data_IF_638081680678
#
_entry.id   IF_638081680678
#
_cell.length_a   1.000
_cell.length_b   1.000
_cell.length_c   1.000
_cell.angle_alpha   90.00
_cell.angle_beta   90.00
_cell.angle_gamma   90.00
#
_symmetry.space_group_name_H-M   'P 1'
#
loop_
_entity.id
_entity.type
_entity.pdbx_description
1 polymer ?
#
# COMPACT_ATOMS: atom_id res chain seq x y z
N UNK A 1 -20.06 -9.38 20.39
CA UNK A 1 -18.78 -9.89 19.20
C UNK A 1 -20.16 -10.67 18.35
N UNK A 2 -20.10 -10.15 16.80
CA UNK A 2 -20.50 -10.63 15.79
C UNK A 2 -19.39 -11.30 14.52
N UNK A 3 -20.20 -13.07 14.46
CA UNK A 3 -19.41 -12.97 13.67
C UNK A 3 -19.87 -13.29 11.68
N UNK A 4 -19.16 -12.62 11.03
CA UNK A 4 -19.07 -12.43 9.88
C UNK A 4 -19.31 -13.70 9.09
N UNK A 5 -21.04 -14.18 8.46
CA UNK A 5 -21.75 -15.12 7.44
C UNK A 5 -20.79 -15.21 6.47
N UNK A 6 -20.11 -14.62 5.74
CA UNK A 6 -19.08 -14.90 4.55
C UNK A 6 -17.61 -15.26 5.10
N UNK A 7 -16.89 -15.36 6.38
CA UNK A 7 -15.31 -15.12 5.77
C UNK A 7 -15.42 -16.04 7.09
N UNK A 8 -16.45 -16.12 8.67
CA UNK A 8 -15.68 -16.74 9.67
C UNK A 8 -15.25 -16.09 10.79
N UNK A 9 -14.69 -14.44 10.59
CA UNK A 9 -14.00 -13.57 11.05
C UNK A 9 -15.05 -12.87 12.17
N UNK A 10 -14.62 -12.51 13.22
CA UNK A 10 -15.05 -12.55 14.60
C UNK A 10 -14.46 -11.22 14.37
N UNK A 11 -15.99 -10.02 15.18
CA UNK A 11 -15.79 -8.62 14.95
C UNK A 11 -16.72 -8.06 16.06
N UNK A 12 -16.21 -6.93 16.26
CA UNK A 12 -17.12 -5.98 17.53
C UNK A 12 -18.22 -5.58 16.97
N UNK A 13 -19.23 -5.29 17.84
CA UNK A 13 -20.55 -4.91 17.70
C UNK A 13 -21.12 -3.46 17.08
N UNK A 14 -19.90 -2.85 17.29
CA UNK A 14 -19.79 -1.29 16.65
C UNK A 14 -19.93 -1.52 15.10
N UNK A 15 -19.02 -2.42 14.42
CA UNK A 15 -18.83 -2.75 13.29
C UNK A 15 -20.12 -3.10 12.20
N UNK A 16 -20.44 -2.16 11.11
CA UNK A 16 -21.05 -2.15 10.43
C UNK A 16 -20.72 -3.26 9.01
N UNK A 17 -19.61 -3.07 8.89
CA UNK A 17 -18.92 -4.07 8.11
C UNK A 17 -18.11 -4.83 8.40
N UNK A 18 -17.87 -6.56 7.76
CA UNK A 18 -16.83 -7.33 8.34
C UNK A 18 -15.37 -6.49 7.75
N UNK A 19 -14.38 -7.10 9.10
CA UNK A 19 -12.85 -6.37 8.55
C UNK A 19 -12.10 -7.31 8.01
N UNK A 20 -12.23 -8.59 7.35
CA UNK A 20 -11.76 -9.36 6.96
C UNK A 20 -12.31 -9.59 5.24
N UNK A 21 -13.68 -9.51 5.54
CA UNK A 21 -13.70 -9.71 3.95
C UNK A 21 -14.71 -8.25 3.22
N UNK A 22 -15.19 -7.79 4.43
CA UNK A 22 -15.78 -6.42 3.77
C UNK A 22 -17.45 -6.45 3.60
N UNK A 23 -17.76 -8.08 4.08
CA UNK A 23 -19.79 -7.93 4.13
C UNK A 23 -20.13 -7.21 4.86
N UNK A 24 -21.23 -7.17 4.75
CA UNK A 24 -22.23 -6.27 5.45
C UNK A 24 -22.70 -7.27 7.02
N UNK A 25 -22.56 -6.64 8.47
CA UNK A 25 -22.93 -7.45 9.46
C UNK A 25 -24.44 -7.22 9.80
N UNK A 26 -24.89 -8.52 9.39
CA UNK A 26 -26.58 -8.21 10.42
C UNK A 26 -26.16 -8.10 11.87
N UNK A 27 -27.28 -7.13 12.65
CA UNK A 27 -27.55 -7.36 14.19
C UNK A 27 -28.63 -8.12 14.13
N UNK A 28 -28.65 -9.13 14.54
CA UNK A 28 -30.69 -9.80 14.61
C UNK A 28 -30.76 -8.98 15.55
N UNK A 29 -31.76 -8.27 15.01
CA UNK A 29 -32.39 -7.62 16.00
C UNK A 29 -33.20 -8.46 16.58
N UNK A 30 -33.20 -8.37 18.18
CA UNK A 30 -33.95 -9.18 18.81
C UNK A 30 -35.47 -8.88 19.12
N UNK A 31 -36.21 -10.03 18.88
CA UNK A 31 -37.48 -9.73 18.53
C UNK A 31 -38.35 -8.59 20.04
N UNK A 32 -39.08 -8.39 20.14
CA UNK A 32 -39.79 -7.50 20.61
C UNK A 32 -40.66 -8.11 21.18
N UNK A 33 -41.22 -8.07 22.61
CA UNK A 33 -42.57 -8.85 23.36
C UNK A 33 -43.95 -8.64 22.98
N UNK A 34 -45.24 -9.79 22.31
CA UNK A 34 -45.99 -9.85 22.14
C UNK A 34 -46.87 -8.93 22.60
N UNK A 35 -47.36 -7.70 22.37
CA UNK A 35 -48.48 -7.08 22.53
C UNK A 35 -49.94 -7.72 22.14
N UNK A 36 -50.35 -8.33 22.79
CA UNK A 36 -52.18 -8.76 22.66
C UNK A 36 -52.77 -7.66 22.88
N UNK A 37 -53.52 -7.43 22.08
CA UNK A 37 -54.10 -5.94 22.29
C UNK A 37 -56.09 -6.27 22.89
N UNK A 38 -56.30 -4.74 23.24
CA UNK A 38 -57.95 -4.61 23.52
C UNK A 38 -57.89 -3.32 23.05
N UNK A 39 -59.53 -2.79 22.34
CA UNK A 39 -59.62 -1.51 21.99
C UNK A 39 -60.35 -0.96 23.31
N UNK A 40 -60.25 0.25 23.31
CA UNK A 40 -61.37 0.90 23.91
C UNK A 40 -60.96 2.34 23.16
N UNK A 41 -62.16 2.86 22.80
CA UNK A 41 -62.64 4.28 22.39
C UNK A 41 -62.72 5.52 22.90
N UNK A 42 -62.44 6.91 22.75
CA UNK A 42 -63.19 7.94 22.62
C UNK A 42 -62.54 9.04 23.83
N UNK A 43 -62.72 10.24 23.60
CA UNK A 43 -62.40 11.69 23.86
C UNK A 43 -60.99 12.26 23.46
N UNK A 44 -61.39 13.02 22.65
CA UNK A 44 -61.78 14.86 22.48
C UNK A 44 -60.74 15.64 23.33
N UNK A 45 -60.23 16.47 22.99
CA UNK A 45 -60.17 17.81 22.90
C UNK A 45 -58.54 18.79 23.27
N UNK A 46 -58.82 19.62 21.75
CA UNK A 46 -57.82 21.24 22.28
C UNK A 46 -56.12 21.22 23.01
N UNK A 47 -55.04 21.81 22.41
CA UNK A 47 -55.17 23.37 22.16
C UNK A 47 -54.22 23.45 20.50
N UNK A 48 -54.56 24.30 20.08
CA UNK A 48 -53.36 25.27 18.93
C UNK A 48 -52.52 25.90 19.94
N UNK A 49 -51.28 25.91 19.43
CA UNK A 49 -50.12 27.65 19.82
C UNK A 49 -49.54 27.49 20.86
N UNK A 50 -48.43 27.89 20.98
CA UNK A 50 -47.73 28.96 20.59
C UNK A 50 -45.87 28.59 21.17
N UNK A 51 -45.60 29.81 19.69
CA UNK A 51 -43.55 30.04 20.16
C UNK A 51 -43.46 31.21 20.78
N UNK A 52 -42.69 31.77 21.50
CA UNK A 52 -41.05 31.55 21.24
C UNK A 52 -40.30 31.97 22.41
N UNK A 53 -39.26 31.60 22.13
CA UNK A 53 -38.11 32.85 22.53
C UNK A 53 -36.71 31.31 23.37
N UNK A 54 -35.33 31.60 22.46
CA UNK A 54 -34.67 30.50 23.32
C UNK A 54 -33.08 31.27 22.54
N UNK A 55 -32.95 31.95 22.56
CA UNK A 55 -31.63 32.58 21.97
C UNK A 55 -30.38 32.27 23.15
N UNK A 56 -29.52 31.92 21.96
CA UNK A 56 -28.22 30.91 22.34
C UNK A 56 -27.14 31.80 22.13
N UNK A 57 -26.09 32.64 22.31
CA UNK A 57 -24.64 33.41 22.09
C UNK A 57 -24.11 32.05 22.01
N UNK A 58 -23.00 32.40 20.90
CA UNK A 58 -22.20 32.16 20.55
C UNK A 58 -20.53 32.77 22.29
N UNK A 59 -20.01 32.05 22.21
CA UNK A 59 -18.18 32.34 22.47
C UNK A 59 -17.08 32.33 21.51
N UNK A 60 -16.73 33.68 20.72
CA UNK A 60 -15.49 32.98 19.98
C UNK A 60 -14.42 33.43 21.25
N UNK A 61 -13.20 32.64 20.96
CA UNK A 61 -12.07 33.32 21.32
C UNK A 61 -10.86 32.69 20.34
N UNK A 62 -10.21 33.67 19.61
CA UNK A 62 -8.85 33.69 18.82
C UNK A 62 -7.95 33.23 19.86
N UNK A 63 -6.67 32.32 19.36
CA UNK A 63 -5.43 31.95 19.80
C UNK A 63 -4.66 32.69 18.84
N UNK A 64 -3.53 33.87 19.13
CA UNK A 64 -2.11 34.16 18.17
C UNK A 64 -1.12 33.40 18.34
N UNK A 65 -0.77 33.15 17.54
CA UNK A 65 0.49 32.13 17.47
C UNK A 65 2.16 32.91 18.35
N UNK A 66 2.64 31.62 18.96
CA UNK A 66 3.97 31.57 19.33
C UNK A 66 5.44 32.12 18.44
N UNK A 67 6.32 32.73 18.97
CA UNK A 67 7.08 33.08 17.68
C UNK A 67 8.84 32.09 18.18
N UNK A 68 9.54 31.86 17.63
CA UNK A 68 10.70 30.78 17.53
C UNK A 68 11.61 31.59 18.27
N UNK A 69 12.23 31.13 19.67
CA UNK A 69 13.87 31.07 20.28
C UNK A 69 14.66 31.16 19.29
N UNK A 70 15.92 32.04 19.12
CA UNK A 70 17.20 31.70 18.62
C UNK A 70 18.13 30.77 19.41
N UNK A 71 18.61 30.36 19.07
CA UNK A 71 19.79 29.66 19.01
C UNK A 71 21.33 30.85 19.44
N UNK A 72 21.87 30.76 20.30
CA UNK A 72 23.17 31.46 21.21
C UNK A 72 23.97 30.28 21.12
N UNK A 73 25.67 30.83 20.23
CA UNK A 73 26.45 29.63 20.25
C UNK A 73 27.66 30.37 21.19
N UNK A 74 28.60 29.45 21.78
CA UNK A 74 29.83 30.04 22.77
C UNK A 74 30.68 28.64 23.04
N UNK A 75 32.27 28.82 22.91
CA UNK A 75 32.96 28.58 23.66
C UNK A 75 33.32 26.94 23.73
N UNK A 76 34.72 26.40 23.65
CA UNK A 76 35.51 26.99 23.49
C UNK A 76 37.04 26.11 24.77
N UNK A 77 37.45 24.94 23.83
CA UNK A 77 38.85 24.03 25.03
C UNK A 77 39.47 24.55 26.13
N UNK A 78 40.66 23.31 26.52
CA UNK A 78 41.44 22.02 25.90
C UNK A 78 41.83 21.10 26.33
N UNK A 79 42.68 20.34 26.10
CA UNK A 79 43.00 19.33 26.21
C UNK A 79 44.17 19.27 27.52
N UNK A 80 44.79 17.59 28.01
CA UNK A 80 45.85 16.98 27.75
C UNK A 80 45.79 15.78 28.00
N UNK A 81 46.72 14.53 27.74
CA UNK A 81 48.17 14.79 27.37
C UNK A 81 48.27 12.93 28.15
N UNK A 82 49.18 11.97 26.39
CA UNK A 82 49.99 11.27 27.41
C UNK A 82 49.75 10.49 28.57
N UNK A 83 50.01 8.64 28.33
CA UNK A 83 51.00 8.23 29.77
C UNK A 83 50.79 6.63 29.05
N UNK A 84 51.98 6.05 28.75
CA UNK A 84 52.40 4.52 28.08
C UNK A 84 51.49 2.99 29.02
N UNK A 85 51.72 2.23 28.24
CA UNK A 85 51.30 0.79 28.68
C UNK A 85 51.34 -0.09 28.05
N UNK A 86 52.03 -1.40 27.80
CA UNK A 86 52.61 -2.24 26.77
C UNK A 86 52.10 -3.34 27.74
N UNK A 87 50.94 -4.63 27.05
CA UNK A 87 50.44 -5.61 27.81
C UNK A 87 50.70 -6.14 26.33
N UNK A 88 51.31 -7.78 26.34
CA UNK A 88 51.42 -8.78 24.84
C UNK A 88 49.77 -9.32 25.28
N UNK A 89 49.32 -9.83 24.23
CA UNK A 89 47.77 -10.63 23.81
C UNK A 89 48.59 -11.95 24.21
N UNK A 90 47.85 -13.13 24.68
CA UNK A 90 48.39 -14.65 24.62
C UNK A 90 48.88 -15.66 23.45
N UNK A 91 49.58 -16.40 23.06
CA UNK A 91 49.85 -17.29 21.92
C UNK A 91 48.87 -17.68 21.72
N UNK A 92 48.80 -17.75 20.15
CA UNK A 92 47.34 -18.53 18.99
C UNK A 92 47.97 -19.53 18.66
N UNK A 93 47.48 -21.03 18.65
CA UNK A 93 47.17 -22.15 18.27
C UNK A 93 47.01 -21.86 16.92
N UNK A 94 47.63 -23.17 15.84
CA UNK A 94 47.65 -22.98 14.41
C UNK A 94 46.51 -23.04 13.90
N UNK A 95 46.12 -22.69 12.81
CA UNK A 95 45.22 -22.69 11.98
C UNK A 95 44.89 -24.02 11.73
N UNK A 96 43.87 -24.50 11.37
CA UNK A 96 43.85 -26.14 10.69
C UNK A 96 43.23 -25.15 9.29
N UNK A 97 44.38 -25.81 8.35
CA UNK A 97 44.18 -25.48 6.72
C UNK A 97 42.62 -25.13 6.48
N UNK A 98 41.94 -24.10 6.09
CA UNK A 98 40.56 -23.65 5.81
C UNK A 98 40.97 -24.38 4.22
N UNK A 99 39.96 -24.72 3.56
CA UNK A 99 40.31 -24.98 2.50
C UNK A 99 39.74 -23.71 1.72
N UNK A 100 40.35 -23.37 0.22
CA UNK A 100 40.18 -22.07 -0.25
C UNK A 100 38.53 -21.95 -1.10
N UNK A 101 38.39 -20.23 -0.89
CA UNK A 101 37.89 -20.21 -1.62
C UNK A 101 36.94 -21.33 -3.24
N UNK A 102 35.57 -22.00 -3.27
CA UNK A 102 35.43 -22.70 -4.62
C UNK A 102 34.63 -21.49 -5.46
N UNK A 103 34.95 -21.24 -7.08
CA UNK A 103 34.36 -20.99 -8.11
C UNK A 103 32.82 -21.90 -8.16
N UNK A 104 31.69 -20.85 -8.35
CA UNK A 104 30.45 -21.87 -8.34
C UNK A 104 30.82 -22.05 -9.73
N UNK A 105 30.17 -23.42 -10.05
CA UNK A 105 29.98 -24.09 -11.29
C UNK A 105 28.88 -23.43 -12.31
N UNK A 106 27.93 -22.81 -11.65
CA UNK A 106 26.66 -21.94 -12.58
C UNK A 106 26.82 -20.74 -12.54
N UNK A 107 27.59 -19.45 -11.85
CA UNK A 107 27.90 -18.51 -12.43
C UNK A 107 29.33 -17.76 -11.95
N UNK A 108 30.31 -18.85 -12.02
CA UNK A 108 31.27 -18.44 -11.92
C UNK A 108 31.50 -17.62 -10.46
N UNK A 109 31.00 -17.34 -9.71
CA UNK A 109 31.34 -16.65 -8.40
C UNK A 109 32.07 -17.11 -7.47
N UNK A 110 32.86 -16.90 -6.98
CA UNK A 110 33.63 -17.12 -5.40
C UNK A 110 33.01 -17.34 -4.51
N UNK A 111 33.09 -18.76 -3.68
CA UNK A 111 32.24 -18.82 -2.84
C UNK A 111 32.81 -19.28 -1.41
N UNK A 112 32.70 -18.28 -0.50
CA UNK A 112 33.58 -18.93 0.39
C UNK A 112 33.69 -20.39 1.24
N UNK A 113 34.71 -21.51 1.85
CA UNK A 113 34.17 -22.72 2.08
C UNK A 113 33.66 -22.11 2.64
N UNK A 114 32.72 -24.14 3.39
CA UNK A 114 31.85 -23.77 3.91
C UNK A 114 30.19 -23.36 3.92
N UNK A 115 29.73 -22.73 2.28
CA UNK A 115 28.44 -22.44 2.09
C UNK A 115 27.86 -23.60 1.05
N UNK A 116 26.92 -23.99 1.81
CA UNK A 116 26.18 -25.22 1.07
C UNK A 116 25.69 -24.36 -0.17
N UNK A 117 25.56 -23.03 -0.34
CA UNK A 117 24.70 -22.76 -1.40
C UNK A 117 25.50 -21.35 -2.01
N UNK A 118 25.19 -21.20 -3.16
CA UNK A 118 26.33 -19.77 -3.47
C UNK A 118 25.49 -18.46 -3.03
N UNK A 119 26.22 -17.68 -2.57
CA UNK A 119 25.32 -16.22 -2.35
C UNK A 119 24.97 -15.66 -3.40
N UNK A 120 25.53 -15.64 -4.60
CA UNK A 120 24.86 -14.69 -5.41
C UNK A 120 24.15 -15.62 -6.35
N UNK A 121 24.02 -17.06 -7.03
CA UNK A 121 23.10 -17.17 -7.84
C UNK A 121 22.01 -18.45 -7.29
N UNK A 122 22.49 -18.79 -5.83
CA UNK A 122 21.48 -19.78 -5.12
C UNK A 122 21.58 -21.27 -5.59
N UNK A 123 22.97 -21.49 -6.60
CA UNK A 123 23.10 -22.99 -6.97
C UNK A 123 23.10 -24.12 -5.70
N UNK A 124 23.84 -24.86 -5.37
CA UNK A 124 23.75 -25.89 -4.31
C UNK A 124 25.76 -26.14 -5.00
N UNK A 125 26.45 -25.84 -4.05
CA UNK A 125 27.53 -26.62 -4.06
C UNK A 125 28.01 -27.50 -4.02
N UNK A 126 28.09 -28.62 -4.78
CA UNK A 126 29.03 -30.06 -4.81
C UNK A 126 29.88 -30.18 -3.20
N UNK A 127 29.50 -31.14 -2.49
CA UNK A 127 30.20 -31.41 -1.45
C UNK A 127 31.11 -32.66 -2.36
N UNK A 128 32.29 -32.33 -2.74
CA UNK A 128 33.70 -33.52 -2.99
C UNK A 128 33.92 -34.40 -2.76
N UNK A 129 33.51 -35.61 -2.39
CA UNK A 129 34.22 -36.41 -2.18
C UNK A 129 35.17 -36.73 -3.75
N UNK A 130 36.41 -38.01 -3.72
CA UNK A 130 37.20 -37.89 -4.63
C UNK A 130 36.55 -39.04 -5.30
N UNK A 131 36.76 -38.73 -6.71
CA UNK A 131 37.06 -39.91 -7.70
C UNK A 131 37.92 -38.84 -8.60
N UNK A 132 38.88 -39.60 -8.99
CA UNK A 132 40.16 -39.49 -9.82
C UNK A 132 39.28 -39.93 -10.79
N UNK A 133 39.72 -38.64 -11.80
CA UNK A 133 40.32 -38.96 -13.39
C UNK A 133 40.60 -40.04 -14.16
N UNK A 134 40.33 -39.65 -15.37
CA UNK A 134 41.25 -40.61 -16.44
C UNK A 134 39.72 -40.61 -17.69
N UNK A 135 40.09 -39.69 -18.70
CA UNK A 135 41.05 -39.18 -19.10
C UNK A 135 41.10 -39.12 -21.11
N UNK A 136 41.70 -38.45 -21.80
CA UNK A 136 41.60 -38.48 -23.35
C UNK A 136 41.19 -37.80 -24.08
N UNK A 137 40.86 -36.68 -25.23
CA UNK A 137 41.08 -36.36 -25.98
C UNK A 137 41.42 -37.38 -26.94
N UNK A 138 41.17 -37.39 -28.43
CA UNK A 138 41.79 -36.56 -29.76
C UNK A 138 40.85 -35.94 -30.25
N UNK A 139 41.54 -34.94 -31.30
CA UNK A 139 40.89 -33.75 -32.29
C UNK A 139 40.55 -34.77 -33.61
N UNK A 140 39.72 -34.37 -33.84
CA UNK A 140 39.10 -33.89 -35.34
C UNK A 140 38.70 -32.53 -35.81
N UNK A 141 39.35 -31.75 -36.88
CA UNK A 141 39.00 -30.81 -37.32
C UNK A 141 37.79 -31.73 -38.89
N UNK A 142 37.15 -31.58 -39.70
CA UNK A 142 36.54 -30.16 -40.21
C UNK A 142 35.46 -29.82 -40.38
N UNK A 143 34.84 -28.87 -40.88
CA UNK A 143 33.94 -28.03 -41.56
C UNK A 143 33.32 -26.85 -40.50
N UNK A 144 33.31 -25.94 -41.42
CA UNK A 144 32.54 -24.51 -40.79
C UNK A 144 31.18 -25.03 -42.21
N UNK A 145 30.12 -25.13 -41.31
CA UNK A 145 28.82 -24.39 -41.82
C UNK A 145 28.42 -23.59 -40.83
N UNK A 146 28.08 -22.44 -41.61
CA UNK A 146 27.23 -21.00 -40.44
C UNK A 146 26.19 -21.39 -40.02
N UNK A 147 25.83 -21.88 -38.71
CA UNK A 147 24.72 -21.36 -38.05
C UNK A 147 24.48 -20.85 -37.77
N UNK A 148 23.88 -19.37 -38.39
CA UNK A 148 23.55 -18.42 -37.53
C UNK A 148 22.82 -18.15 -35.87
N UNK A 149 23.94 -18.27 -35.28
CA UNK A 149 23.89 -18.41 -33.58
C UNK A 149 22.12 -17.46 -33.61
N UNK A 150 21.20 -17.64 -33.31
CA UNK A 150 20.60 -17.32 -32.26
C UNK A 150 20.63 -15.78 -31.81
N UNK A 151 20.70 -14.80 -31.98
CA UNK A 151 21.10 -13.47 -30.80
C UNK A 151 20.30 -13.57 -29.79
N UNK A 152 21.12 -13.66 -28.88
CA UNK A 152 20.85 -13.73 -27.48
C UNK A 152 19.32 -13.42 -27.09
N UNK A 153 18.32 -14.23 -26.98
CA UNK A 153 17.24 -13.89 -26.73
C UNK A 153 17.32 -13.04 -24.92
N UNK A 154 17.04 -12.06 -25.41
CA UNK A 154 17.13 -10.78 -24.02
C UNK A 154 16.74 -11.39 -23.42
N UNK A 155 17.25 -11.30 -22.27
CA UNK A 155 16.88 -12.09 -20.87
C UNK A 155 15.23 -11.39 -20.20
N UNK A 156 14.24 -12.28 -19.81
CA UNK A 156 13.22 -11.29 -20.04
C UNK A 156 13.56 -9.92 -19.08
N UNK A 157 13.23 -8.99 -19.60
CA UNK A 157 13.14 -7.89 -18.46
C UNK A 157 12.57 -8.21 -17.30
N UNK A 158 13.16 -8.43 -16.41
CA UNK A 158 12.73 -8.58 -14.86
C UNK A 158 12.31 -7.49 -14.38
N UNK A 159 11.35 -7.10 -14.35
CA UNK A 159 10.04 -5.72 -13.93
C UNK A 159 9.94 -6.46 -12.59
N UNK A 160 10.00 -5.38 -11.70
CA UNK A 160 9.66 -5.30 -10.18
C UNK A 160 9.28 -4.05 -9.26
N UNK A 161 8.13 -5.01 -8.57
CA UNK A 161 7.12 -3.94 -7.99
C UNK A 161 7.60 -4.01 -6.08
N UNK A 162 8.23 -2.95 -5.85
CA UNK A 162 8.24 -2.81 -4.31
C UNK A 162 7.33 -1.87 -3.43
N UNK A 163 7.02 -2.74 -2.49
CA UNK A 163 6.05 -2.30 -1.59
C UNK A 163 7.02 -1.26 -0.45
N UNK A 164 6.26 0.12 -0.24
CA UNK A 164 6.58 0.94 0.25
C UNK A 164 5.68 1.25 1.48
N UNK A 165 5.64 1.04 3.15
CA UNK A 165 5.11 1.24 4.02
C UNK A 165 5.17 2.97 3.98
N UNK A 166 3.93 3.06 5.07
CA UNK A 166 3.88 4.64 5.30
C UNK A 166 5.03 5.17 6.06
N UNK A 167 6.01 4.75 6.83
CA UNK A 167 7.09 4.95 7.09
C UNK A 167 8.23 5.02 6.19
N UNK A 168 7.66 4.82 5.08
CA UNK A 168 8.69 4.99 3.69
C UNK A 168 9.85 4.11 3.67
N UNK A 169 9.86 2.78 4.62
CA UNK A 169 10.21 1.75 4.08
C UNK A 169 10.11 0.91 3.31
N UNK A 170 11.15 -0.03 2.43
CA UNK A 170 10.81 -1.21 1.89
C UNK A 170 10.05 -2.42 2.51
N UNK A 171 8.64 -2.86 1.96
CA UNK A 171 8.08 -3.76 2.75
C UNK A 171 8.48 -4.88 1.92
N UNK A 172 9.64 -5.27 1.12
CA UNK A 172 9.14 -6.31 0.11
C UNK A 172 9.12 -6.10 -1.15
N UNK A 173 9.38 -7.07 -2.18
CA UNK A 173 9.57 -7.09 -3.58
C UNK A 173 8.74 -8.08 -4.41
N UNK A 174 7.86 -7.71 -4.68
CA UNK A 174 7.29 -8.58 -6.08
C UNK A 174 7.86 -8.68 -7.42
N UNK A 175 8.31 -9.55 -8.05
CA UNK A 175 8.71 -10.16 -8.80
C UNK A 175 8.04 -9.43 -10.07
N UNK A 176 7.82 -9.52 -11.03
CA UNK A 176 7.05 -9.08 -12.41
C UNK A 176 7.51 -9.90 -13.73
N UNK A 177 6.37 -11.05 -14.12
CA UNK A 177 6.88 -11.66 -15.54
C UNK A 177 6.06 -11.08 -16.23
N UNK A 178 6.67 -11.29 -17.56
CA UNK A 178 6.41 -10.64 -18.90
C UNK A 178 4.92 -11.24 -18.94
N UNK A 179 3.71 -10.81 -19.66
CA UNK A 179 2.13 -10.61 -19.92
C UNK A 179 1.36 -10.34 -18.26
N UNK A 180 0.56 -10.14 -17.94
CA UNK A 180 -0.57 -10.27 -17.54
C UNK A 180 0.14 -10.53 -15.48
N UNK A 181 0.30 -9.85 -14.69
CA UNK A 181 0.61 -9.75 -13.38
C UNK A 181 -0.63 -9.82 -12.29
N UNK A 182 -1.38 -10.66 -11.39
CA UNK A 182 -1.95 -9.94 -10.44
C UNK A 182 -1.98 -9.53 -9.73
N UNK A 183 -2.42 -8.67 -9.07
CA UNK A 183 -2.39 -8.01 -7.75
C UNK A 183 -3.47 -7.64 -6.96
N UNK A 184 -3.38 -8.76 -5.39
CA UNK A 184 -4.32 -7.88 -4.70
C UNK A 184 -3.81 -9.15 -3.84
N UNK A 185 -4.97 -9.21 -2.35
CA UNK A 185 -5.00 -10.47 -1.51
C UNK A 185 -4.43 -11.65 -1.77
N UNK A 186 -5.06 -11.85 -2.83
CA UNK A 186 -4.75 -13.90 -2.93
C UNK A 186 -3.29 -13.86 -3.61
N UNK A 187 -2.73 -12.66 -3.67
CA UNK A 187 -1.84 -12.80 -5.33
C UNK A 187 -0.41 -12.22 -4.78
N UNK A 188 -0.05 -13.31 -3.48
CA UNK A 188 1.50 -12.82 -2.95
C UNK A 188 1.56 -12.61 -1.68
N UNK A 189 2.45 -13.23 -1.06
CA UNK A 189 2.62 -12.66 0.70
C UNK A 189 2.70 -11.32 0.99
N UNK A 190 3.21 -10.68 0.11
CA UNK A 190 3.65 -8.78 -0.09
C UNK A 190 2.42 -8.25 0.38
N UNK A 191 1.29 -9.07 0.36
CA UNK A 191 -0.29 -8.32 -0.28
C UNK A 191 -1.18 -9.29 1.26
N UNK A 192 -0.68 -10.31 0.99
CA UNK A 192 -2.23 -11.56 1.66
C UNK A 192 -2.51 -10.16 3.19
N UNK A 193 -2.09 -9.42 3.97
CA UNK A 193 -2.25 -9.02 5.27
C UNK A 193 -3.35 -7.42 4.93
N UNK A 194 -3.16 -6.79 3.97
CA UNK A 194 -3.14 -5.94 3.64
C UNK A 194 -4.98 -5.33 3.67
N UNK A 195 -5.63 -4.87 4.47
CA UNK A 195 -6.90 -4.78 4.48
C UNK A 195 -7.43 -3.79 3.39
N UNK A 196 -6.63 -3.10 2.81
CA UNK A 196 -6.87 -1.89 1.92
C UNK A 196 -6.74 -2.59 0.21
N UNK A 197 -6.68 -3.80 0.57
CA UNK A 197 -6.54 -4.46 -0.94
C UNK A 197 -7.16 -5.36 -1.27
N UNK A 198 -8.27 -5.20 -2.56
CA UNK A 198 -9.04 -5.82 -2.69
C UNK A 198 -8.31 -7.76 -2.80
N UNK A 199 -9.09 -8.96 -2.44
CA UNK A 199 -8.35 -10.28 -2.93
C UNK A 199 -7.78 -10.24 -4.32
N UNK A 200 -8.68 -10.27 -5.48
CA UNK A 200 -7.90 -9.61 -6.95
C UNK A 200 -8.06 -8.31 -7.27
N UNK A 201 -7.22 -7.39 -7.08
CA UNK A 201 -7.61 -5.69 -6.62
C UNK A 201 -7.21 -4.89 -8.09
N UNK A 202 -5.86 -5.19 -8.76
CA UNK A 202 -5.28 -4.62 -10.50
C UNK A 202 -4.65 -5.87 -11.01
N UNK A 203 -4.51 -5.68 -12.23
CA UNK A 203 -3.83 -6.41 -13.35
C UNK A 203 -2.40 -5.47 -13.48
N UNK A 204 -1.12 -5.89 -13.26
CA UNK A 204 -0.23 -5.33 -14.36
C UNK A 204 0.29 -6.14 -15.59
N UNK A 205 -0.09 -5.57 -16.70
CA UNK A 205 0.53 -6.14 -17.66
C UNK A 205 1.79 -5.60 -18.14
N UNK A 206 3.03 -6.46 -18.54
CA UNK A 206 4.11 -6.29 -18.61
C UNK A 206 4.61 -6.94 -20.51
N UNK A 207 4.86 -5.75 -21.07
CA UNK A 207 4.82 -6.06 -22.75
C UNK A 207 6.21 -5.80 -22.90
N UNK A 208 7.42 -6.60 -22.93
CA UNK A 208 9.06 -5.81 -23.44
C UNK A 208 9.36 -5.02 -21.97
N UNK A 209 9.11 -3.77 -22.59
CA UNK A 209 9.72 -2.43 -22.02
C UNK A 209 8.65 -1.65 -21.18
N UNK A 210 7.68 -2.39 -21.66
CA UNK A 210 5.96 -1.60 -21.11
C UNK A 210 5.45 -1.92 -20.19
N UNK A 211 4.64 -2.14 -19.48
CA UNK A 211 3.85 -1.93 -17.99
C UNK A 211 2.15 -1.14 -18.39
N UNK A 212 0.88 -1.95 -18.46
CA UNK A 212 -0.36 -1.53 -18.02
C UNK A 212 -0.63 -1.86 -17.12
N UNK A 213 -0.96 -1.03 -16.46
CA UNK A 213 -2.21 -0.80 -15.12
C UNK A 213 -3.25 -0.75 -15.01
N UNK A 214 -4.06 -1.76 -14.65
CA UNK A 214 -6.03 -1.95 -14.62
C UNK A 214 -6.64 -2.48 -13.45
N UNK A 215 -6.89 -1.43 -12.89
CA UNK A 215 -7.73 -1.56 -11.73
C UNK A 215 -9.21 -2.42 -12.13
N UNK A 216 -8.81 -3.44 -11.55
CA UNK A 216 -10.37 -4.39 -11.02
C UNK A 216 -11.14 -4.39 -10.18
N UNK A 217 -11.79 -3.51 -10.45
CA UNK A 217 -12.88 -2.98 -9.94
C UNK A 217 -12.63 -3.24 -8.48
N UNK A 218 -11.72 -2.79 -7.92
CA UNK A 218 -11.31 -2.29 -6.88
C UNK A 218 -11.97 -1.56 -5.81
N UNK A 219 -12.22 -2.02 -4.17
CA UNK A 219 -12.96 -1.40 -3.48
C UNK A 219 -11.63 0.59 -2.78
N UNK A 220 -11.04 0.12 -2.58
CA UNK A 220 -10.30 1.24 -2.79
C UNK A 220 -9.72 2.10 -3.39
N UNK A 221 -9.76 1.57 -4.63
CA UNK A 221 -9.07 2.19 -6.12
C UNK A 221 -7.78 1.95 -6.37
N UNK A 222 -6.76 2.52 -7.85
CA UNK A 222 -5.20 2.65 -7.60
C UNK A 222 -5.42 4.08 -7.69
N UNK A 223 -4.09 4.14 -7.45
CA UNK A 223 -4.48 5.91 -7.67
C UNK A 223 -2.87 5.98 -8.13
N UNK A 224 -2.34 7.04 -8.41
CA UNK A 224 -1.04 7.42 -9.60
C UNK A 224 -0.59 8.33 -8.77
N UNK A 225 0.55 7.80 -7.63
CA UNK A 225 1.20 9.40 -6.95
C UNK A 225 1.67 10.85 -7.64
N UNK A 226 1.07 11.34 -7.51
CA UNK A 226 1.61 13.23 -8.37
C UNK A 226 3.04 13.23 -7.71
N UNK A 227 4.00 14.02 -8.22
CA UNK A 227 4.88 13.77 -8.46
C UNK A 227 5.38 15.51 -7.97
N UNK A 228 4.62 16.02 -9.20
CA UNK A 228 4.91 17.81 -9.25
C UNK A 228 3.14 18.46 -9.48
N UNK A 229 3.18 19.37 -9.65
CA UNK A 229 1.79 20.29 -9.39
C UNK A 229 0.95 19.67 -11.00
N UNK A 230 -0.45 18.91 -11.01
CA UNK A 230 -1.10 18.64 -12.10
C UNK A 230 -2.22 19.18 -12.00
N UNK A 231 -3.32 19.36 -13.22
CA UNK A 231 -3.98 20.17 -13.50
C UNK A 231 -5.28 18.91 -12.85
N UNK A 232 -6.32 19.60 -12.10
CA UNK A 232 -7.72 18.13 -11.68
C UNK A 232 -8.89 18.63 -12.89
N UNK A 233 -8.87 17.36 -13.49
CA UNK A 233 -10.37 17.60 -14.36
C UNK A 233 -11.40 17.50 -13.11
N UNK A 234 -12.82 17.72 -13.67
CA UNK A 234 -14.01 18.03 -13.04
C UNK A 234 -14.67 16.28 -12.85
N UNK A 235 -14.45 15.31 -11.88
CA UNK A 235 -14.82 14.30 -11.68
C UNK A 235 -13.74 13.79 -11.42
N UNK A 236 -12.86 13.47 -11.07
CA UNK A 236 -11.23 13.06 -10.86
C UNK A 236 -11.08 12.96 -9.75
N UNK A 237 -10.82 11.96 -8.71
CA UNK A 237 -10.76 11.41 -7.70
C UNK A 237 -9.23 11.63 -7.73
N UNK A 238 -9.12 12.30 -5.61
CA UNK A 238 -7.61 12.91 -5.83
C UNK A 238 -7.81 12.00 -3.93
N UNK A 239 -6.47 11.61 -3.76
CA UNK A 239 -6.05 10.92 -2.56
C UNK A 239 -5.25 12.18 -1.83
N UNK A 240 -5.29 12.13 -0.68
CA UNK A 240 -4.83 12.79 0.76
C UNK A 240 -4.82 12.21 2.26
N UNK A 241 -3.46 11.59 2.06
CA UNK A 241 -3.21 10.83 3.13
C UNK A 241 -4.45 9.68 3.21
N UNK A 242 -5.72 9.29 4.01
CA UNK A 242 -6.53 8.00 3.85
C UNK A 242 -7.78 8.85 3.28
N UNK A 243 -8.03 10.34 3.11
CA UNK A 243 -9.11 10.20 2.51
C UNK A 243 -9.19 10.49 0.92
N UNK A 244 -10.61 10.01 0.32
CA UNK A 244 -10.34 10.12 -0.63
C UNK A 244 -11.20 11.32 -1.27
N UNK A 245 -11.38 12.66 -2.37
CA UNK A 245 -11.75 14.00 -2.46
C UNK A 245 -12.34 13.79 -4.11
N UNK A 246 -13.29 13.58 -4.58
CA UNK A 246 -13.90 14.05 -5.71
C UNK A 246 -14.26 15.37 -6.18
N UNK A 247 -13.11 16.23 -6.76
CA UNK A 247 -13.38 17.23 -7.49
C UNK A 247 -14.63 17.66 -8.54
N UNK A 248 -15.50 18.52 -8.46
CA UNK A 248 -16.80 18.71 -9.33
C UNK A 248 -16.73 20.20 -9.85
N UNK A 249 -17.17 20.83 -10.98
CA UNK A 249 -17.65 22.10 -11.33
C UNK A 249 -19.14 22.55 -10.82
N UNK A 250 -18.77 23.60 -10.17
CA UNK A 250 -20.15 24.14 -9.56
C UNK A 250 -20.62 25.40 -10.90
N UNK A 251 -21.91 24.75 -11.32
CA UNK A 251 -22.35 24.80 -12.63
C UNK A 251 -23.16 26.04 -12.47
N UNK A 252 -23.76 27.25 -12.87
CA UNK A 252 -24.69 28.20 -12.64
C UNK A 252 -25.66 27.39 -13.05
N UNK A 253 -26.98 28.03 -11.79
CA UNK A 253 -28.38 27.14 -12.39
C UNK A 253 -28.81 27.63 -13.68
N UNK A 254 -28.83 26.81 -14.71
CA UNK A 254 -30.27 27.22 -15.63
C UNK A 254 -31.59 27.35 -15.24
N UNK A 255 -32.41 27.97 -16.13
CA UNK A 255 -33.75 28.21 -15.87
C UNK A 255 -34.10 26.96 -16.09
N UNK A 256 -35.31 26.14 -15.73
CA UNK A 256 -36.11 25.57 -15.94
C UNK A 256 -36.71 25.52 -17.72
N UNK A 257 -37.72 24.61 -18.24
CA UNK A 257 -38.34 24.79 -19.43
C UNK A 257 -39.69 25.88 -19.73
N UNK A 258 -40.01 26.00 -18.14
CA UNK A 258 -40.70 27.00 -18.21
C UNK A 258 -40.66 28.28 -17.39
N UNK A 259 -39.38 28.37 -17.74
CA UNK A 259 -38.47 30.06 -17.33
C UNK A 259 -38.57 30.22 -15.80
N UNK A 260 -38.52 28.70 -15.19
CA UNK A 260 -38.45 28.92 -13.40
C UNK A 260 -36.77 29.15 -12.89
N UNK A 261 -36.59 30.37 -12.67
CA UNK A 261 -35.14 30.09 -11.65
C UNK A 261 -35.04 28.94 -10.65
N UNK A 262 -33.86 28.35 -10.70
CA UNK A 262 -33.46 27.39 -9.22
C UNK A 262 -32.78 28.36 -8.75
N UNK A 263 -33.36 28.94 -7.28
CA UNK A 263 -32.83 29.66 -6.76
C UNK A 263 -32.07 28.53 -5.17
N UNK A 264 -30.49 28.48 -5.22
CA UNK A 264 -30.05 27.87 -4.05
C UNK A 264 -29.47 28.68 -2.74
N UNK A 265 -28.51 28.49 -1.87
CA UNK A 265 -27.72 29.14 -1.80
C UNK A 265 -26.83 29.78 -1.73
N UNK A 266 -26.69 31.08 -1.51
CA UNK A 266 -25.67 32.02 -2.06
C UNK A 266 -24.32 31.52 -2.19
N UNK A 267 -23.96 32.08 -3.24
CA UNK A 267 -22.71 31.39 -4.00
C UNK A 267 -22.01 32.56 -4.35
N UNK A 268 -21.16 32.94 -2.94
CA UNK A 268 -19.90 34.26 -3.09
C UNK A 268 -19.21 34.21 -4.45
N UNK A 269 -19.07 33.24 -5.17
CA UNK A 269 -18.03 32.93 -6.45
C UNK A 269 -17.34 31.63 -6.26
N UNK A 270 -17.83 30.80 -5.46
CA UNK A 270 -17.07 29.32 -5.67
C UNK A 270 -17.53 28.81 -7.11
N UNK A 271 -16.11 28.06 -7.81
CA UNK A 271 -16.33 27.59 -8.98
C UNK A 271 -16.26 25.93 -9.11
N UNK A 272 -15.99 26.07 -7.92
CA UNK A 272 -15.98 24.00 -7.92
C UNK A 272 -16.24 23.44 -6.33
N UNK A 273 -16.80 22.39 -6.10
CA UNK A 273 -17.18 21.82 -4.86
C UNK A 273 -16.15 20.36 -4.99
N UNK A 274 -15.98 19.88 -3.42
CA UNK A 274 -14.62 18.91 -3.37
C UNK A 274 -15.39 18.26 -2.26
N UNK A 275 -15.46 16.80 -2.82
CA UNK A 275 -16.60 16.06 -2.17
C UNK A 275 -16.12 14.70 -1.41
N UNK A 276 -15.54 14.37 0.20
CA UNK A 276 -15.32 13.45 0.63
C UNK A 276 -16.01 12.35 0.20
N UNK A 277 -15.84 11.23 -0.25
CA UNK A 277 -15.83 10.14 -0.99
C UNK A 277 -15.71 9.23 0.08
N UNK A 278 -16.89 8.57 0.91
CA UNK A 278 -16.79 7.82 2.34
C UNK A 278 -17.31 6.35 1.61
N UNK A 279 -17.78 5.89 0.65
CA UNK A 279 -17.89 4.84 0.12
C UNK A 279 -18.19 4.88 -1.51
N UNK A 280 -18.03 3.69 -2.12
CA UNK A 280 -18.76 3.19 -3.68
C UNK A 280 -20.23 4.22 -3.53
N UNK A 281 -19.93 4.83 -4.16
CA UNK A 281 -21.16 5.73 -4.69
C UNK A 281 -21.82 6.61 -3.09
N UNK A 282 -20.95 6.33 -2.15
CA UNK A 282 -21.44 7.38 -0.69
C UNK A 282 -20.56 8.60 -0.53
N UNK A 283 -21.13 10.02 -0.88
CA UNK A 283 -20.39 11.14 -0.62
C UNK A 283 -20.22 11.64 1.14
N UNK A 284 -19.10 11.68 2.12
CA UNK A 284 -19.62 12.15 2.96
C UNK A 284 -19.86 13.58 3.32
N UNK A 285 -20.68 14.39 4.46
CA UNK A 285 -20.12 15.78 4.37
C UNK A 285 -18.83 15.97 4.66
N UNK A 286 -18.49 16.78 3.75
CA UNK A 286 -17.09 17.53 4.43
C UNK A 286 -17.52 18.96 5.05
#
# INVERSE_FOLDING_TARGET
MIICQRCGKENQDVYKFCLGCGAELHKEQQPAPAQGGQNVAMMKTMMADVNPSGAAQAPAQAGQPVPPQQAQGGGGFPPPGGGGGYQQPPQQQPPRQQAGPRNCAACGAEVPPNFKFCGVCGSPMQEGGPTTAGGQVPASEPQQQAHSAPAPAAAPAQARMTLIRPDGSEGGVHQLQQGENLIGRDHGATFETDGYLSPTHAALIVEGNRATLRDLDSLNGVFVRMTEEEEVEPGQIIRIGQELLRFELIRPPAPLEDGTEVMGSPNPGYWGKVTVIIGRDVDGSA
#
